data_IF_596573317602
#
_entry.id   IF_596573317602
#
_cell.length_a   1.000
_cell.length_b   1.000
_cell.length_c   1.000
_cell.angle_alpha   90.00
_cell.angle_beta   90.00
_cell.angle_gamma   90.00
#
_symmetry.space_group_name_H-M   'P 1'
#
loop_
_entity.id
_entity.type
_entity.pdbx_description
1 polymer ?
#
# COMPACT_ATOMS: atom_id res chain seq x y z
N UNK A 1 -2.49 -15.57 -16.15
CA UNK A 1 -2.40 -15.29 -15.13
C UNK A 1 -0.97 -14.68 -14.80
N UNK A 2 0.50 -14.59 -15.82
CA UNK A 2 1.25 -14.21 -15.50
C UNK A 2 1.19 -12.36 -15.53
N UNK A 3 0.73 -11.68 -16.30
CA UNK A 3 0.81 -9.83 -15.70
C UNK A 3 -0.34 -9.97 -14.84
N UNK A 4 -0.66 -10.55 -14.15
CA UNK A 4 -2.17 -10.26 -13.75
C UNK A 4 -1.30 -10.22 -12.12
N UNK A 5 -0.84 -11.66 -11.61
CA UNK A 5 0.27 -11.44 -10.64
C UNK A 5 1.07 -10.77 -10.09
N UNK A 6 2.15 -10.22 -11.77
CA UNK A 6 2.39 -9.22 -11.79
C UNK A 6 2.36 -8.10 -11.11
N UNK A 7 1.11 -7.44 -11.67
CA UNK A 7 0.02 -6.58 -11.20
C UNK A 7 0.14 -5.88 -9.60
N UNK A 8 -0.18 -7.82 -9.29
CA UNK A 8 -1.20 -7.31 -7.59
C UNK A 8 0.36 -7.04 -6.90
N UNK A 9 1.44 -7.95 -7.49
CA UNK A 9 2.69 -7.79 -6.46
C UNK A 9 3.06 -6.45 -6.33
N UNK A 10 3.17 -5.75 -7.82
CA UNK A 10 3.49 -4.53 -7.71
C UNK A 10 2.58 -3.52 -7.14
N UNK A 11 1.33 -3.64 -6.75
CA UNK A 11 0.42 -2.80 -5.89
C UNK A 11 1.03 -2.97 -4.74
N UNK A 12 1.13 -4.26 -4.17
CA UNK A 12 1.44 -4.56 -2.81
C UNK A 12 2.76 -4.26 -2.11
N UNK A 13 3.82 -3.57 -3.08
CA UNK A 13 4.89 -3.86 -2.66
C UNK A 13 5.21 -1.93 -2.93
N UNK A 14 4.43 -1.56 -3.74
CA UNK A 14 4.16 -0.22 -4.15
C UNK A 14 3.73 0.95 -2.93
N UNK A 15 2.30 0.52 -2.24
CA UNK A 15 1.63 0.38 -1.32
C UNK A 15 2.59 0.43 0.05
N UNK A 16 3.73 -0.56 0.44
CA UNK A 16 4.47 -0.85 1.19
C UNK A 16 5.31 0.20 1.30
N UNK A 17 6.11 0.41 0.40
CA UNK A 17 6.77 1.09 0.22
C UNK A 17 6.32 2.45 0.82
N UNK A 18 5.16 2.92 -0.24
CA UNK A 18 4.90 4.68 0.18
C UNK A 18 4.81 4.64 1.59
N UNK A 19 4.03 3.45 2.22
CA UNK A 19 3.20 3.33 3.98
C UNK A 19 4.81 3.54 4.91
N UNK A 20 5.75 2.48 4.72
CA UNK A 20 7.00 3.11 4.91
C UNK A 20 7.24 4.56 4.70
N UNK A 21 7.11 5.35 3.89
CA UNK A 21 8.07 6.25 3.20
C UNK A 21 7.29 7.24 4.71
N UNK A 22 5.62 7.52 4.70
CA UNK A 22 4.43 8.36 5.28
C UNK A 22 5.28 8.02 6.59
N UNK A 23 5.50 6.97 7.47
CA UNK A 23 6.11 6.67 8.52
C UNK A 23 7.47 7.33 8.59
N UNK A 24 8.51 7.29 7.82
CA UNK A 24 9.83 7.73 7.80
C UNK A 24 9.87 9.46 7.73
N UNK A 25 8.81 9.38 6.96
CA UNK A 25 8.24 11.46 6.82
C UNK A 25 8.14 11.74 7.82
N UNK A 26 7.03 10.94 8.62
CA UNK A 26 6.45 11.60 10.16
C UNK A 26 7.36 11.65 11.06
N UNK A 27 8.70 10.66 11.27
CA UNK A 27 9.51 10.33 12.11
C UNK A 27 10.83 11.97 12.15
N UNK A 28 10.85 11.71 10.61
CA UNK A 28 12.05 13.02 10.28
C UNK A 28 11.20 14.17 9.93
N UNK A 29 10.23 14.81 9.90
CA UNK A 29 9.65 15.69 9.94
C UNK A 29 8.56 16.35 11.56
N UNK A 30 8.83 15.48 12.40
CA UNK A 30 8.12 15.72 13.98
C UNK A 30 6.81 15.87 13.69
N UNK A 31 6.12 15.32 12.52
CA UNK A 31 4.40 15.84 12.53
C UNK A 31 4.01 14.44 12.19
N UNK A 32 2.77 14.24 12.94
CA UNK A 32 2.14 12.63 13.19
C UNK A 32 1.26 12.39 11.61
N UNK A 33 1.53 10.85 11.27
CA UNK A 33 1.19 10.39 9.99
C UNK A 33 0.09 10.19 10.44
N UNK A 34 -0.70 10.40 11.90
CA UNK A 34 -2.05 9.85 11.78
C UNK A 34 -2.57 8.45 10.74
N UNK A 35 -3.89 8.76 10.44
CA UNK A 35 -4.31 7.77 9.57
C UNK A 35 -3.70 7.19 8.15
N UNK A 36 -2.40 7.89 7.98
CA UNK A 36 -2.38 7.46 6.32
C UNK A 36 -0.98 6.79 6.06
N UNK A 37 -0.81 5.79 7.17
CA UNK A 37 0.23 4.71 7.40
C UNK A 37 -0.85 3.54 7.10
N UNK A 38 -2.23 3.28 7.96
CA UNK A 38 -2.92 2.56 7.39
C UNK A 38 -3.81 2.85 6.41
N UNK A 39 -4.23 4.05 5.83
CA UNK A 39 -4.92 4.16 4.97
C UNK A 39 -4.32 3.83 3.37
N UNK A 40 -3.06 3.83 3.43
CA UNK A 40 -2.06 4.02 2.30
C UNK A 40 -1.99 2.09 2.04
N UNK A 41 -1.60 1.59 3.19
CA UNK A 41 -1.93 0.16 3.45
C UNK A 41 -3.09 -0.57 2.67
N UNK A 42 -3.59 0.03 3.22
CA UNK A 42 -5.45 -0.49 3.33
C UNK A 42 -5.68 -0.32 1.48
N UNK A 43 -5.74 1.07 1.13
CA UNK A 43 -5.55 1.09 -0.65
C UNK A 43 -5.01 0.14 -1.60
N UNK A 44 -3.88 -0.45 -1.09
CA UNK A 44 -2.63 -1.92 -1.34
C UNK A 44 -3.71 -2.76 -1.23
N UNK A 45 -4.09 -3.10 -0.08
CA UNK A 45 -5.19 -4.78 0.29
C UNK A 45 -6.06 -4.36 -0.57
N UNK A 46 -6.61 -3.33 -0.24
CA UNK A 46 -8.32 -3.35 -1.24
C UNK A 46 -8.00 -3.77 -3.05
N UNK A 47 -6.98 -3.14 -3.35
CA UNK A 47 -7.14 -3.47 -4.55
C UNK A 47 -6.54 -4.79 -5.14
N UNK A 48 -5.67 -5.38 -4.53
CA UNK A 48 -5.00 -6.84 -4.39
C UNK A 48 -6.64 -7.74 -4.13
N UNK A 49 -7.62 -7.28 -3.34
CA UNK A 49 -8.93 -8.03 -2.60
C UNK A 49 -9.52 -7.93 -3.56
N UNK A 50 -9.70 -7.06 -4.50
CA UNK A 50 -10.84 -6.75 -5.82
C UNK A 50 -10.41 -7.21 -6.57
N UNK A 51 -9.37 -7.47 -7.12
CA UNK A 51 -8.99 -8.54 -7.72
C UNK A 51 -9.06 -9.79 -7.12
N UNK A 52 -8.94 -10.62 -6.10
CA UNK A 52 -8.82 -11.87 -5.81
C UNK A 52 -10.12 -12.00 -6.00
N UNK A 53 -11.53 -11.09 -5.37
CA UNK A 53 -12.92 -11.61 -5.45
C UNK A 53 -13.33 -11.08 -6.82
N UNK A 54 -13.04 -10.56 -7.54
CA UNK A 54 -13.84 -10.10 -8.67
C UNK A 54 -13.52 -11.58 -9.70
N UNK A 55 -12.73 -12.97 -9.18
CA UNK A 55 -12.60 -13.90 -10.46
C UNK A 55 -14.04 -14.98 -10.18
#
# INVERSE_FOLDING_TARGET
>A
MGRLRSVLKLTAVTHTVLAAGVAAHSRLTDREAGIWVPVTLGFGLFGVAGYLLDR
#
